data_IF_320659376920
#
_entry.id   IF_320659376920
#
_cell.length_a   1.000
_cell.length_b   1.000
_cell.length_c   1.000
_cell.angle_alpha   90.00
_cell.angle_beta   90.00
_cell.angle_gamma   90.00
#
_symmetry.space_group_name_H-M   'P 1'
#
loop_
_entity.id
_entity.type
_entity.pdbx_description
1 polymer ?
#
# COMPACT_ATOMS: atom_id res chain seq x y z
N UNK A 1 15.58 27.83 -52.71
CA UNK A 1 14.49 27.71 -51.57
C UNK A 1 14.26 26.15 -51.75
N UNK A 2 15.51 25.26 -51.94
CA UNK A 2 15.10 24.01 -51.74
C UNK A 2 16.06 22.89 -51.62
N UNK A 3 17.30 23.29 -51.14
CA UNK A 3 18.71 22.58 -50.50
C UNK A 3 18.72 23.17 -49.25
N UNK A 4 18.74 24.33 -48.61
CA UNK A 4 18.92 24.32 -46.85
C UNK A 4 17.97 23.99 -46.08
N UNK A 5 16.82 24.20 -46.93
CA UNK A 5 15.14 23.37 -46.29
C UNK A 5 15.27 22.20 -45.96
N UNK A 6 15.53 21.89 -46.61
CA UNK A 6 15.50 19.82 -46.19
C UNK A 6 16.96 19.42 -45.55
N UNK A 7 17.65 19.89 -45.30
CA UNK A 7 18.57 19.78 -44.43
C UNK A 7 18.20 20.46 -43.18
N UNK A 8 17.78 21.20 -42.79
CA UNK A 8 17.30 21.10 -41.70
C UNK A 8 15.77 20.37 -41.18
N UNK A 9 15.35 19.88 -42.04
CA UNK A 9 14.00 19.23 -42.20
C UNK A 9 14.41 17.64 -41.61
N UNK A 10 15.77 17.21 -42.09
CA UNK A 10 16.26 16.00 -41.83
C UNK A 10 16.75 16.51 -40.54
N UNK A 11 17.42 17.40 -39.98
CA UNK A 11 18.29 17.43 -38.65
C UNK A 11 17.24 17.77 -37.21
N UNK A 12 16.00 18.49 -37.94
CA UNK A 12 15.11 18.19 -37.03
C UNK A 12 14.38 16.55 -36.86
N UNK A 13 14.53 15.53 -37.92
CA UNK A 13 14.18 15.00 -37.51
C UNK A 13 14.99 13.97 -36.36
N UNK A 14 16.05 14.00 -36.92
CA UNK A 14 17.34 13.79 -36.15
C UNK A 14 17.44 13.92 -34.84
N UNK A 15 16.90 14.80 -34.48
CA UNK A 15 17.20 15.47 -32.60
C UNK A 15 15.47 14.80 -31.58
N UNK A 16 15.25 13.76 -32.38
CA UNK A 16 14.27 12.76 -31.52
C UNK A 16 15.02 12.16 -30.83
N UNK A 17 15.78 12.07 -30.14
CA UNK A 17 16.39 11.64 -28.94
C UNK A 17 15.36 10.52 -28.48
N UNK A 18 15.09 9.20 -28.76
CA UNK A 18 14.52 8.53 -28.34
C UNK A 18 15.02 8.51 -26.73
N UNK A 19 14.38 8.94 -25.45
CA UNK A 19 14.26 8.79 -24.12
C UNK A 19 13.50 7.62 -23.82
N UNK A 20 14.24 6.30 -24.79
CA UNK A 20 14.14 4.84 -24.98
C UNK A 20 13.65 4.76 -22.95
N UNK A 21 12.49 4.85 -22.53
CA UNK A 21 12.05 4.08 -21.57
C UNK A 21 12.33 2.69 -21.93
N UNK A 22 12.77 1.76 -20.52
CA UNK A 22 12.89 0.01 -20.71
C UNK A 22 11.51 -0.31 -21.17
N UNK A 23 11.37 -0.98 -21.77
CA UNK A 23 10.29 -1.98 -22.57
C UNK A 23 9.89 -3.19 -22.00
N UNK A 24 8.64 -3.32 -21.98
CA UNK A 24 8.31 -4.60 -21.01
C UNK A 24 6.48 -5.18 -21.56
N UNK A 25 6.31 -5.99 -21.09
CA UNK A 25 4.92 -6.42 -21.37
C UNK A 25 4.79 -7.17 -22.52
N UNK A 26 3.70 -7.48 -23.12
CA UNK A 26 3.62 -7.87 -24.65
C UNK A 26 4.33 -7.12 -25.66
N UNK A 27 4.37 -5.89 -25.15
CA UNK A 27 5.48 -5.35 -26.75
C UNK A 27 6.76 -5.44 -26.45
N UNK A 28 6.95 -6.65 -25.56
CA UNK A 28 8.73 -6.59 -25.24
C UNK A 28 8.56 -8.11 -24.78
N UNK A 29 7.95 -8.95 -25.61
CA UNK A 29 7.98 -10.89 -25.01
C UNK A 29 7.82 -10.82 -23.82
N UNK A 30 7.13 -10.12 -23.10
CA UNK A 30 6.65 -10.55 -21.87
C UNK A 30 7.89 -9.78 -20.35
N UNK A 31 9.06 -8.86 -21.27
CA UNK A 31 10.07 -8.57 -20.04
C UNK A 31 9.25 -7.86 -18.99
N UNK A 32 9.82 -8.21 -17.84
CA UNK A 32 9.34 -7.40 -17.10
C UNK A 32 10.70 -6.44 -16.73
N UNK A 33 9.60 -5.25 -15.55
CA UNK A 33 10.93 -3.52 -15.61
C UNK A 33 11.64 -4.04 -14.55
N UNK A 34 12.92 -3.32 -14.77
CA UNK A 34 14.08 -3.44 -13.93
C UNK A 34 13.50 -2.67 -12.22
N UNK A 35 14.15 -3.16 -11.23
CA UNK A 35 13.36 -2.55 -10.20
C UNK A 35 12.14 -2.99 -9.57
N UNK A 36 11.67 -3.61 -10.24
CA UNK A 36 10.21 -4.00 -10.09
C UNK A 36 9.11 -3.04 -10.23
N UNK A 37 9.22 -2.14 -11.31
CA UNK A 37 8.94 -1.00 -11.44
C UNK A 37 7.14 -1.24 -12.50
N UNK A 38 6.40 -0.76 -12.13
CA UNK A 38 5.38 -1.11 -13.18
C UNK A 38 5.18 -0.75 -14.65
N UNK A 39 4.79 -1.63 -15.18
CA UNK A 39 4.66 -1.99 -17.13
C UNK A 39 3.23 -1.47 -17.35
N UNK A 40 3.41 -0.15 -18.14
CA UNK A 40 1.93 0.15 -18.30
C UNK A 40 1.23 -0.43 -19.39
N UNK A 41 0.05 -0.57 -19.97
CA UNK A 41 -0.32 -0.70 -21.09
C UNK A 41 0.15 -0.54 -22.40
N UNK A 42 1.24 0.17 -22.46
CA UNK A 42 1.76 1.02 -23.49
C UNK A 42 2.91 -0.09 -23.94
N UNK A 43 3.09 -0.66 -22.51
CA UNK A 43 4.72 -1.54 -22.78
C UNK A 43 5.86 -0.61 -22.47
N UNK A 44 6.00 0.16 -21.63
CA UNK A 44 6.75 1.32 -20.88
C UNK A 44 6.97 1.01 -18.99
N UNK A 45 7.76 1.42 -19.03
CA UNK A 45 8.13 1.05 -17.17
C UNK A 45 8.33 2.32 -16.89
N UNK A 46 7.87 2.67 -15.32
CA UNK A 46 7.49 3.92 -14.92
C UNK A 46 6.64 3.44 -13.54
N UNK A 47 6.66 4.94 -12.65
CA UNK A 47 6.32 4.56 -11.82
C UNK A 47 4.75 5.36 -11.03
N UNK A 48 4.33 6.08 -12.05
CA UNK A 48 3.41 7.28 -12.27
C UNK A 48 1.93 6.42 -12.32
N UNK A 49 0.57 6.60 -11.94
CA UNK A 49 -0.55 6.34 -11.71
C UNK A 49 -1.07 5.74 -13.05
N UNK A 50 -0.38 6.34 -14.59
CA UNK A 50 -0.29 6.04 -16.01
C UNK A 50 0.65 4.63 -15.84
N UNK A 51 1.39 4.33 -15.37
CA UNK A 51 2.07 3.10 -15.61
C UNK A 51 1.21 2.05 -14.90
N UNK A 52 1.22 2.40 -13.61
CA UNK A 52 0.78 1.39 -12.41
C UNK A 52 -0.67 1.54 -12.34
N UNK A 53 -1.73 1.74 -12.54
CA UNK A 53 -2.92 1.69 -12.40
C UNK A 53 -3.89 0.96 -13.52
N UNK A 54 -4.43 -0.28 -12.61
CA UNK A 54 -4.95 -1.02 -13.13
C UNK A 54 -6.32 -0.54 -14.01
N UNK A 55 -6.51 0.62 -13.93
CA UNK A 55 -7.84 1.17 -14.69
C UNK A 55 -7.49 1.81 -15.75
N UNK A 56 -5.91 1.65 -16.02
CA UNK A 56 -4.99 2.29 -17.10
C UNK A 56 -4.72 0.93 -17.75
N UNK A 57 -4.89 0.19 -17.71
CA UNK A 57 -4.31 -1.56 -17.88
C UNK A 57 -3.20 -1.64 -17.87
N UNK A 58 -2.59 -1.44 -16.84
CA UNK A 58 -1.40 -1.52 -16.17
C UNK A 58 -1.05 -3.22 -16.66
N UNK A 59 -0.06 -3.74 -17.18
CA UNK A 59 0.19 -5.22 -17.33
C UNK A 59 1.01 -5.85 -16.48
N UNK A 60 1.75 -5.57 -15.85
CA UNK A 60 2.76 -6.03 -14.81
C UNK A 60 2.98 -5.40 -13.36
N UNK A 61 3.86 -5.64 -12.48
CA UNK A 61 3.66 -4.39 -11.16
C UNK A 61 3.04 -3.57 -10.82
N UNK A 62 1.49 -3.55 -11.48
CA UNK A 62 0.74 -3.48 -10.74
C UNK A 62 0.52 -2.22 -9.47
N UNK A 63 -0.24 -0.80 -9.50
CA UNK A 63 -0.48 -1.05 -7.88
C UNK A 63 -1.90 -2.00 -7.94
N UNK A 64 -2.02 -2.44 -6.77
CA UNK A 64 -2.90 -3.88 -6.37
C UNK A 64 -2.66 -4.89 -7.38
N UNK A 65 -1.64 -4.91 -8.25
CA UNK A 65 -1.67 -6.11 -8.84
C UNK A 65 -0.07 -6.71 -9.19
N UNK A 66 0.49 -7.31 -8.36
CA UNK A 66 2.01 -7.90 -7.69
C UNK A 66 1.66 -8.80 -8.71
N UNK A 67 2.50 -9.61 -9.21
CA UNK A 67 2.80 -11.18 -9.15
C UNK A 67 2.56 -12.37 -8.12
N UNK A 68 1.36 -12.62 -8.13
CA UNK A 68 0.49 -13.32 -6.90
C UNK A 68 -0.33 -12.19 -5.84
N UNK A 69 -0.67 -12.72 -5.17
CA UNK A 69 -1.78 -11.96 -4.33
C UNK A 69 -0.82 -11.62 -3.12
N UNK A 70 -1.27 -10.41 -3.03
CA UNK A 70 0.00 -9.60 -2.09
C UNK A 70 0.32 -10.32 -0.94
N UNK A 71 1.21 -10.68 -0.56
CA UNK A 71 2.08 -11.83 0.53
C UNK A 71 1.24 -12.02 1.55
N UNK A 72 0.17 -13.13 1.76
CA UNK A 72 -0.77 -13.46 2.97
C UNK A 72 -0.38 -14.73 3.42
N UNK A 73 -0.82 -15.10 4.67
CA UNK A 73 -1.11 -16.27 4.93
C UNK A 73 -2.71 -16.41 5.90
N UNK A 74 -2.77 -17.73 5.95
CA UNK A 74 -4.10 -18.21 6.55
C UNK A 74 -3.62 -18.99 7.84
N UNK A 75 -4.51 -18.75 8.68
CA UNK A 75 -4.60 -19.47 9.99
C UNK A 75 -3.32 -19.28 10.79
N UNK A 76 -3.83 -17.79 10.84
CA UNK A 76 -2.14 -17.41 11.69
C UNK A 76 -2.93 -16.62 13.27
N UNK A 77 -2.09 -16.63 14.28
CA UNK A 77 -2.20 -16.39 15.40
C UNK A 77 -2.30 -14.93 15.67
N UNK A 78 -3.09 -13.82 16.16
CA UNK A 78 -3.08 -12.90 16.19
C UNK A 78 -3.51 -12.63 18.21
N UNK A 79 -2.26 -12.04 18.82
CA UNK A 79 -2.51 -11.82 20.23
C UNK A 79 -2.82 -10.38 19.94
N UNK A 80 -2.55 -9.34 21.26
CA UNK A 80 -2.87 -8.05 21.55
C UNK A 80 -2.45 -7.65 22.79
N UNK A 81 -1.89 -6.42 22.01
CA UNK A 81 -0.91 -5.28 22.69
C UNK A 81 -2.23 -4.16 22.71
N UNK A 82 -1.48 -3.28 24.43
CA UNK A 82 -2.28 -2.37 24.76
C UNK A 82 -1.43 -1.01 23.99
N UNK A 83 -1.12 -0.83 22.36
CA UNK A 83 -0.65 0.41 22.19
C UNK A 83 -1.25 1.31 22.34
N UNK A 84 -3.29 1.47 22.66
CA UNK A 84 -3.90 2.40 23.24
C UNK A 84 -3.17 3.98 22.07
N UNK A 85 -3.07 3.69 20.75
CA UNK A 85 -2.39 4.93 20.15
C UNK A 85 -3.40 6.10 19.97
N UNK A 86 -4.61 6.28 19.78
CA UNK A 86 -5.44 7.38 20.13
C UNK A 86 -4.88 8.10 21.36
N UNK A 87 -5.14 7.31 22.49
CA UNK A 87 -4.73 8.07 23.97
C UNK A 87 -3.05 8.23 23.87
N UNK A 88 -2.06 7.87 23.07
CA UNK A 88 -0.64 8.43 22.69
C UNK A 88 -0.56 9.46 21.80
N UNK A 89 -1.89 9.83 21.05
CA UNK A 89 -1.53 11.19 20.14
C UNK A 89 -0.94 10.30 18.57
N UNK A 90 -1.48 9.25 18.54
CA UNK A 90 -1.24 8.28 17.16
C UNK A 90 0.75 8.10 17.47
N UNK A 91 1.51 8.74 18.60
CA UNK A 91 2.91 8.68 18.37
C UNK A 91 3.22 7.39 18.88
N UNK A 92 4.25 7.03 17.76
CA UNK A 92 4.86 5.70 17.60
C UNK A 92 6.29 5.54 18.32
N UNK A 93 6.67 6.92 18.73
CA UNK A 93 8.18 7.17 20.28
C UNK A 93 7.44 6.56 21.63
N UNK A 94 5.97 7.19 21.75
CA UNK A 94 5.15 7.25 22.76
C UNK A 94 5.12 5.65 23.59
N UNK A 95 4.91 4.79 22.59
CA UNK A 95 4.66 3.31 22.86
C UNK A 95 5.95 2.72 22.43
N UNK A 96 7.14 3.35 22.03
CA UNK A 96 7.85 2.67 21.70
C UNK A 96 8.32 1.79 20.88
N UNK A 97 7.08 1.75 19.82
CA UNK A 97 7.07 0.67 18.78
C UNK A 97 8.82 0.86 18.21
N UNK A 98 8.93 -0.46 17.38
CA UNK A 98 10.08 -0.61 16.86
C UNK A 98 10.72 0.25 15.27
N UNK A 99 9.48 0.07 14.87
CA UNK A 99 9.14 1.46 13.61
C UNK A 99 9.04 2.84 14.00
N UNK A 100 9.37 3.42 15.30
CA UNK A 100 9.62 4.72 15.55
C UNK A 100 10.56 5.77 15.05
N UNK A 101 11.72 4.85 14.99
CA UNK A 101 13.34 5.43 14.18
C UNK A 101 12.68 5.75 12.83
N UNK A 102 12.03 5.24 12.22
CA UNK A 102 11.40 5.86 10.38
C UNK A 102 10.42 6.37 10.60
N UNK A 103 9.17 6.39 11.16
CA UNK A 103 8.07 6.02 11.25
C UNK A 103 7.37 7.18 11.94
N UNK A 104 7.64 7.85 12.97
CA UNK A 104 7.26 8.59 13.88
C UNK A 104 6.93 10.05 13.58
N UNK A 105 8.19 10.48 12.42
CA UNK A 105 7.52 11.81 11.56
C UNK A 105 6.81 11.91 10.73
N UNK A 106 5.85 10.92 10.45
CA UNK A 106 5.23 11.29 9.59
C UNK A 106 3.59 11.89 10.17
N UNK A 107 3.24 12.43 9.08
CA UNK A 107 2.16 13.18 9.20
C UNK A 107 1.09 12.62 10.29
N UNK A 108 -0.07 13.14 11.23
CA UNK A 108 -0.68 13.13 12.31
C UNK A 108 -2.01 11.66 11.17
N UNK A 109 -2.28 12.34 10.04
CA UNK A 109 -2.96 11.57 9.53
C UNK A 109 -2.67 10.06 9.10
N UNK A 110 -1.32 10.31 8.28
CA UNK A 110 -0.93 9.12 7.95
C UNK A 110 -1.06 7.80 9.26
N UNK A 111 -0.42 8.19 10.53
CA UNK A 111 -0.37 7.53 11.61
C UNK A 111 -1.36 6.93 12.52
N UNK A 112 -2.30 8.14 11.58
CA UNK A 112 -4.10 7.57 12.70
C UNK A 112 -4.66 7.10 11.65
N UNK A 113 -4.54 7.45 10.36
CA UNK A 113 -5.44 6.47 9.38
C UNK A 113 -6.06 5.35 9.37
N UNK A 114 -5.44 4.32 10.15
CA UNK A 114 -5.14 2.65 10.39
C UNK A 114 -4.98 2.64 11.68
N UNK A 115 -5.50 1.97 12.21
CA UNK A 115 -5.45 1.16 13.95
C UNK A 115 -3.66 0.10 13.35
N UNK A 116 -3.09 0.08 14.72
CA UNK A 116 -1.66 -0.70 14.68
C UNK A 116 -1.54 -1.87 14.89
N UNK A 117 -0.70 -2.75 14.15
CA UNK A 117 0.09 -3.56 14.81
C UNK A 117 1.32 -4.48 14.81
N UNK A 118 2.36 -5.24 15.83
CA UNK A 118 3.34 -5.65 15.20
C UNK A 118 2.90 -6.66 14.26
N UNK A 119 3.94 -6.78 13.48
CA UNK A 119 4.01 -7.78 12.85
C UNK A 119 5.40 -9.06 13.21
N UNK A 120 4.99 -10.20 12.52
CA UNK A 120 5.94 -11.17 12.35
C UNK A 120 5.34 -12.57 11.61
N UNK A 121 5.03 -12.98 11.05
CA UNK A 121 3.45 -13.29 10.10
C UNK A 121 4.87 -14.47 9.36
N UNK A 122 4.00 -15.58 8.73
CA UNK A 122 5.02 -16.21 8.17
C UNK A 122 5.64 -16.07 6.54
N UNK A 123 4.44 -15.45 6.21
CA UNK A 123 4.79 -14.67 4.85
C UNK A 123 4.83 -12.89 4.53
N UNK A 124 5.65 -12.54 4.27
CA UNK A 124 5.87 -10.96 4.01
C UNK A 124 7.38 -10.52 4.42
N UNK A 125 7.45 -9.88 4.19
CA UNK A 125 8.75 -8.32 5.07
C UNK A 125 8.74 -9.12 6.27
N UNK A 126 10.13 -8.51 7.01
CA UNK A 126 10.35 -8.39 8.68
C UNK A 126 10.62 -7.32 9.06
N UNK A 127 10.82 -7.15 10.41
CA UNK A 127 11.74 -5.81 10.85
C UNK A 127 11.75 -4.28 9.93
N UNK A 128 12.53 -3.58 9.17
CA UNK A 128 12.34 -2.33 9.18
C UNK A 128 11.52 -2.27 7.35
N UNK A 129 11.63 -3.31 6.86
CA UNK A 129 10.84 -3.62 5.95
C UNK A 129 9.44 -3.63 5.92
N UNK A 130 8.72 -4.30 6.78
CA UNK A 130 7.46 -4.39 6.84
C UNK A 130 6.85 -3.04 7.98
N UNK A 131 7.84 -1.92 8.10
CA UNK A 131 7.29 -0.40 8.64
C UNK A 131 6.21 -0.01 8.05
N UNK A 132 5.00 0.35 8.40
CA UNK A 132 4.13 1.01 7.88
C UNK A 132 3.52 0.70 6.45
N UNK A 133 3.59 -0.56 6.28
CA UNK A 133 2.97 -1.00 5.62
C UNK A 133 1.64 -1.64 5.50
N UNK A 134 0.74 -1.72 4.80
CA UNK A 134 -0.82 -2.15 6.02
C UNK A 134 -1.24 -3.74 5.66
N UNK A 135 -1.72 -4.02 6.33
CA UNK A 135 -2.73 -5.79 6.33
C UNK A 135 -4.24 -5.64 6.67
N UNK A 136 -4.45 -6.49 5.77
CA UNK A 136 -6.02 -6.61 5.37
C UNK A 136 -6.30 -8.10 6.30
N UNK A 137 -6.61 -7.50 7.66
CA UNK A 137 -6.83 -8.83 8.11
C UNK A 137 -8.38 -9.57 8.76
N UNK A 138 -8.66 -10.93 8.86
CA UNK A 138 -9.84 -11.51 9.13
C UNK A 138 -9.74 -12.30 9.66
N UNK A 139 -10.53 -12.43 10.82
CA UNK A 139 -10.83 -13.77 11.63
C UNK A 139 -11.68 -14.50 11.04
N UNK A 140 -10.63 -15.80 10.68
CA UNK A 140 -11.27 -17.18 9.90
C UNK A 140 -12.74 -17.40 10.66
N UNK A 141 -12.87 -17.19 11.77
CA UNK A 141 -14.10 -17.36 12.90
C UNK A 141 -15.45 -16.97 12.46
N UNK A 142 -15.54 -15.98 12.31
CA UNK A 142 -16.24 -14.44 12.20
C UNK A 142 -16.99 -14.28 10.73
N UNK A 143 -15.71 -14.31 10.19
CA UNK A 143 -15.49 -13.23 8.80
C UNK A 143 -15.26 -11.86 9.30
N UNK A 144 -15.13 -11.25 10.03
CA UNK A 144 -14.85 -9.98 10.66
C UNK A 144 -13.57 -9.77 10.80
N UNK A 145 -13.56 -8.45 10.31
CA UNK A 145 -12.21 -7.67 9.37
C UNK A 145 -11.69 -6.73 9.45
N UNK A 146 -10.36 -6.37 9.62
CA UNK A 146 -10.41 -4.76 9.74
C UNK A 146 -8.85 -4.50 8.82
N UNK A 147 -8.61 -3.25 8.27
CA UNK A 147 -7.08 -2.58 7.78
C UNK A 147 -6.34 -2.25 8.69
N UNK A 148 -5.26 -2.62 8.96
CA UNK A 148 -4.45 -2.23 9.73
C UNK A 148 -2.79 -1.93 9.81
N UNK A 149 -2.29 -0.88 10.44
CA UNK A 149 -0.81 -0.66 9.85
C UNK A 149 0.56 -1.43 10.76
N UNK A 150 1.55 -1.66 9.83
CA UNK A 150 2.68 -2.10 10.65
C UNK A 150 3.11 -1.29 11.39
N UNK A 151 3.63 -1.24 12.60
CA UNK A 151 4.52 -0.23 13.42
C UNK A 151 5.05 -0.90 14.03
N UNK A 152 5.08 -2.07 14.54
CA UNK A 152 5.94 -2.60 15.22
C UNK A 152 6.56 -4.08 15.17
N UNK A 153 6.94 -4.78 15.63
CA UNK A 153 8.14 -5.96 15.41
C UNK A 153 7.41 -6.89 16.75
N UNK A 154 7.10 -8.18 16.50
CA UNK A 154 7.21 -9.75 17.44
C UNK A 154 7.92 -11.02 17.05
N UNK A 155 7.20 -12.02 18.26
CA UNK A 155 8.02 -13.73 18.07
C UNK A 155 6.88 -14.26 18.10
N UNK A 156 5.85 -13.84 18.10
CA UNK A 156 4.98 -14.78 17.99
C UNK A 156 4.75 -15.93 16.80
N UNK A 157 5.04 -14.97 15.58
CA UNK A 157 4.98 -16.01 14.40
C UNK A 157 3.64 -15.71 14.08
N UNK A 158 2.91 -14.49 14.09
CA UNK A 158 1.94 -13.89 13.91
C UNK A 158 1.80 -12.53 13.40
N UNK A 159 0.92 -11.62 14.21
CA UNK A 159 0.56 -10.50 14.79
C UNK A 159 0.39 -10.30 16.23
N UNK A 160 0.37 -8.50 16.76
CA UNK A 160 -0.15 -8.20 17.70
C UNK A 160 -0.74 -7.48 17.57
N UNK A 161 -2.05 -7.45 17.58
CA UNK A 161 -3.11 -6.23 17.08
C UNK A 161 -3.50 -4.97 18.41
N UNK A 162 -3.69 -4.02 18.23
CA UNK A 162 -3.77 -3.04 18.76
C UNK A 162 -5.28 -3.80 19.91
N UNK A 163 -5.45 -3.47 21.18
CA UNK A 163 -6.52 -4.04 21.73
C UNK A 163 -8.12 -3.58 20.72
N UNK A 164 -7.73 -2.71 20.47
CA UNK A 164 -9.05 -1.62 19.69
C UNK A 164 -9.35 -2.29 18.77
N UNK A 165 -8.35 -2.83 17.92
CA UNK A 165 -8.54 -3.82 16.64
C UNK A 165 -8.68 -5.03 16.82
N UNK A 166 -8.10 -5.84 18.28
CA UNK A 166 -8.61 -7.05 18.47
C UNK A 166 -9.90 -7.02 18.63
N UNK A 167 -10.50 -6.17 19.68
CA UNK A 167 -12.20 -6.21 19.59
C UNK A 167 -12.78 -5.98 18.49
N UNK A 168 -12.33 -5.22 17.63
CA UNK A 168 -13.56 -4.98 16.33
C UNK A 168 -13.53 -6.36 15.50
N UNK A 169 -12.93 -7.21 15.75
CA UNK A 169 -12.80 -8.39 14.85
C UNK A 169 -13.07 -9.61 15.64
N UNK A 170 -12.96 -9.50 17.12
CA UNK A 170 -13.29 -10.59 17.89
C UNK A 170 -14.98 -10.47 18.44
N UNK A 171 -16.02 -10.39 17.11
CA UNK A 171 -17.25 -10.09 16.88
C UNK A 171 -18.26 -10.76 17.96
N UNK A 172 -17.55 -12.29 18.49
CA UNK A 172 -18.11 -12.90 19.44
C UNK A 172 -17.69 -13.36 21.21
N UNK A 173 -16.03 -12.49 21.53
CA UNK A 173 -15.57 -12.44 21.99
C UNK A 173 -14.88 -13.63 22.43
N UNK A 174 -14.68 -14.69 22.05
CA UNK A 174 -14.19 -15.95 21.90
C UNK A 174 -12.38 -15.73 21.92
N UNK A 175 -12.04 -14.76 20.96
CA UNK A 175 -10.70 -14.99 21.06
C UNK A 175 -10.75 -13.84 22.47
N UNK A 176 -11.09 -13.16 22.99
CA UNK A 176 -10.69 -12.33 24.01
C UNK A 176 -10.34 -13.64 25.26
N UNK A 177 -11.34 -14.08 25.27
CA UNK A 177 -11.33 -15.45 26.30
C UNK A 177 -10.12 -16.65 26.11
N UNK A 178 -9.48 -16.55 24.50
CA UNK A 178 -8.68 -17.70 24.55
C UNK A 178 -7.00 -16.82 23.86
N UNK A 179 -7.07 -15.37 24.41
CA UNK A 179 -6.29 -14.65 24.54
C UNK A 179 -5.28 -14.45 23.39
N UNK A 180 -6.38 -14.66 22.43
CA UNK A 180 -5.77 -14.67 20.61
C UNK A 180 -6.62 -15.41 19.78
N UNK A 181 -6.97 -14.73 18.51
CA UNK A 181 -7.66 -15.14 17.25
C UNK A 181 -7.10 -15.87 16.55
N UNK A 182 -7.17 -16.63 15.80
CA UNK A 182 -7.03 -17.08 14.16
C UNK A 182 -6.94 -15.81 13.16
N UNK A 183 -6.57 -15.75 12.38
CA UNK A 183 -6.51 -14.82 11.12
C UNK A 183 -6.04 -15.52 9.93
N UNK A 184 -6.42 -14.91 8.99
CA UNK A 184 -6.13 -14.62 7.71
C UNK A 184 -5.12 -13.30 7.51
N UNK A 185 -4.04 -13.28 7.25
CA UNK A 185 -3.70 -11.80 6.55
C UNK A 185 -3.24 -11.95 4.87
N UNK A 186 -3.35 -9.99 4.50
CA UNK A 186 -2.97 -9.50 2.86
C UNK A 186 -2.22 -8.73 3.51
N UNK A 187 -0.73 -8.52 2.49
CA UNK A 187 -0.40 -7.24 2.45
C UNK A 187 -1.56 -6.20 1.11
N UNK A 188 -1.73 -5.51 2.19
CA UNK A 188 -2.55 -4.58 0.81
C UNK A 188 -1.84 -3.17 0.97
N UNK A 189 -2.36 -2.35 -0.25
CA UNK A 189 -2.29 -0.92 -0.22
C UNK A 189 -2.60 -0.15 0.89
N UNK A 190 -2.13 0.92 1.54
CA UNK A 190 -2.52 1.49 2.55
C UNK A 190 -3.23 3.07 1.85
N UNK A 191 -3.31 3.19 0.57
CA UNK A 191 -3.92 4.29 0.05
C UNK A 191 -3.40 5.52 0.18
N UNK A 192 -3.14 6.81 -1.06
CA UNK A 192 -2.45 7.62 -0.89
C UNK A 192 -2.96 8.67 -0.37
N UNK A 193 -2.66 9.81 0.46
CA UNK A 193 -3.21 10.86 0.83
C UNK A 193 -3.96 11.96 0.25
N UNK A 194 -3.47 11.65 -1.35
CA UNK A 194 -3.94 12.43 -2.30
C UNK A 194 -5.10 12.27 -3.00
N UNK A 195 -5.50 11.19 -3.16
CA UNK A 195 -6.86 10.48 -3.49
C UNK A 195 -7.68 11.03 -2.19
N UNK A 196 -7.64 10.71 -1.29
CA UNK A 196 -8.32 11.48 -0.14
C UNK A 196 -9.30 12.97 -0.21
N UNK A 197 -7.73 13.55 -0.66
CA UNK A 197 -7.63 15.05 -0.91
C UNK A 197 -9.27 15.58 -2.04
N UNK A 198 -8.53 15.00 -2.59
CA UNK A 198 -8.96 15.03 -4.52
C UNK A 198 -10.81 14.33 -4.14
N UNK A 199 -11.58 13.88 -3.39
CA UNK A 199 -12.48 13.59 -3.24
C UNK A 199 -13.39 13.83 -2.18
N UNK A 200 -12.36 14.54 -1.54
CA UNK A 200 -12.98 15.64 -0.26
C UNK A 200 -13.00 16.91 -1.35
N UNK A 201 -12.57 17.76 -1.91
CA UNK A 201 -12.32 18.77 -3.19
C UNK A 201 -13.44 18.48 -4.12
N UNK A 202 -13.78 17.08 -4.92
CA UNK A 202 -14.90 16.41 -5.44
C UNK A 202 -16.61 16.71 -4.56
N UNK A 203 -16.01 16.77 -3.21
CA UNK A 203 -17.44 16.77 -2.61
C UNK A 203 -18.23 18.24 -2.23
N UNK A 204 -16.99 19.13 -2.25
CA UNK A 204 -17.47 20.41 -2.21
C UNK A 204 -17.32 20.78 -3.26
N UNK A 205 -17.11 20.70 -4.79
CA UNK A 205 -17.80 20.72 -5.82
C UNK A 205 -18.77 20.84 -6.49
N UNK A 206 -19.45 19.65 -5.86
CA UNK A 206 -20.72 19.19 -6.15
C UNK A 206 -21.81 19.82 -5.47
N UNK A 207 -21.33 20.16 -3.86
CA UNK A 207 -22.64 21.28 -3.03
C UNK A 207 -22.82 22.87 -3.34
N UNK A 208 -21.55 22.83 -4.15
CA UNK A 208 -21.86 23.72 -4.99
C UNK A 208 -22.22 24.24 -6.42
N UNK A 209 -22.84 22.91 -6.78
CA UNK A 209 -23.77 23.51 -8.19
C UNK A 209 -24.90 23.11 -7.93
N UNK A 210 -25.10 22.17 -6.87
CA UNK A 210 -26.37 22.20 -6.37
C UNK A 210 -27.22 23.24 -5.71
N UNK A 211 -26.32 24.67 -5.60
CA UNK A 211 -26.89 25.86 -5.33
C UNK A 211 -26.64 26.78 -6.31
N UNK A 212 -27.21 26.68 -7.40
CA UNK A 212 -27.66 27.91 -8.74
C UNK A 212 -28.52 27.04 -8.82
#
# INVERSE_FOLDING_TARGET
MKRLDIITIILLAYTAATVAGQQCGRQADGQTCAGNICCSQYGYCGTTADYCSPANNCQSNCWGSGPSGGESASNVRATYHYYNPEQNNWDLRAVSAYCSTWDADKPYAWRSKYGWTAFCGPAGPRGQASCGKCLRVRNTRTNAAVTVRIVDQCSNGGLDLDVAMFNRIDTDGVGYQQGHLIVDYQFVDCGNELIDQLDDSKNILVSAIDRV
#
